data_IF_885743357836
#
_entry.id   IF_885743357836
#
_cell.length_a   1.000
_cell.length_b   1.000
_cell.length_c   1.000
_cell.angle_alpha   90.00
_cell.angle_beta   90.00
_cell.angle_gamma   90.00
#
_symmetry.space_group_name_H-M   'P 1'
#
loop_
_entity.id
_entity.type
_entity.pdbx_description
1 polymer ?
#
# COMPACT_ATOMS: atom_id res chain seq x y z
N UNK A 1 -1.25 -31.90 40.91
CA UNK A 1 -1.37 -29.96 40.70
C UNK A 1 -0.29 -29.84 39.78
N UNK A 2 1.42 -30.65 39.89
CA UNK A 2 2.23 -30.19 38.89
C UNK A 2 1.83 -30.08 37.16
N UNK A 3 1.42 -31.58 36.98
CA UNK A 3 1.55 -31.23 35.66
C UNK A 3 0.04 -30.39 35.28
N UNK A 4 -0.80 -29.67 35.77
CA UNK A 4 -1.91 -28.44 35.17
C UNK A 4 -0.80 -27.78 35.21
N UNK A 5 0.08 -26.99 36.16
CA UNK A 5 0.34 -25.91 35.92
C UNK A 5 1.25 -26.02 34.74
N UNK A 6 1.97 -27.38 33.83
CA UNK A 6 2.87 -27.04 32.75
C UNK A 6 2.10 -26.75 31.85
N UNK A 7 0.80 -27.33 31.51
CA UNK A 7 -0.26 -26.82 30.35
C UNK A 7 -0.59 -25.28 30.31
N UNK A 8 -0.54 -24.89 31.60
CA UNK A 8 -1.51 -23.25 32.14
C UNK A 8 0.11 -22.68 31.36
N UNK A 9 1.09 -22.92 31.71
CA UNK A 9 2.52 -21.93 31.14
C UNK A 9 2.37 -22.01 29.54
N UNK A 10 2.42 -23.10 29.05
CA UNK A 10 2.36 -23.86 27.96
C UNK A 10 1.17 -22.32 27.20
N UNK A 11 0.18 -22.83 27.64
CA UNK A 11 -0.98 -21.54 27.05
C UNK A 11 -0.79 -20.08 26.39
N UNK A 12 0.05 -19.71 28.17
CA UNK A 12 0.30 -18.31 27.92
C UNK A 12 1.30 -18.01 27.08
N UNK A 13 2.47 -18.58 27.10
CA UNK A 13 3.05 -18.60 25.63
C UNK A 13 2.61 -18.49 24.60
N UNK A 14 1.73 -19.17 23.92
CA UNK A 14 0.63 -19.38 22.84
C UNK A 14 -0.07 -18.09 22.56
N UNK A 15 -0.47 -17.00 23.39
CA UNK A 15 -0.88 -16.08 23.43
C UNK A 15 0.12 -14.42 22.49
N UNK A 16 1.14 -14.84 22.79
CA UNK A 16 2.33 -14.07 22.35
C UNK A 16 2.70 -13.10 20.98
N UNK A 17 1.56 -14.13 20.08
CA UNK A 17 1.80 -13.36 18.45
C UNK A 17 0.92 -12.75 18.03
N UNK A 18 0.31 -11.87 18.80
CA UNK A 18 -0.13 -10.92 17.92
C UNK A 18 0.34 -9.36 17.76
N UNK A 19 0.87 -9.70 16.63
CA UNK A 19 1.88 -8.81 15.68
C UNK A 19 0.56 -7.74 15.38
N UNK A 20 0.64 -6.44 15.25
CA UNK A 20 -0.01 -5.49 15.04
C UNK A 20 0.52 -5.06 13.76
N UNK A 21 -0.12 -5.82 12.54
CA UNK A 21 0.77 -5.38 11.16
C UNK A 21 0.63 -3.57 10.55
N UNK A 22 2.31 -3.41 11.41
CA UNK A 22 2.23 -2.22 10.53
C UNK A 22 1.73 -1.94 9.23
N UNK A 23 1.21 -0.94 9.39
CA UNK A 23 0.92 0.23 7.83
C UNK A 23 1.96 0.37 7.73
N UNK A 24 2.77 -0.74 6.08
CA UNK A 24 3.86 -0.32 6.12
C UNK A 24 4.42 0.74 4.24
N UNK A 25 4.05 2.01 5.45
CA UNK A 25 4.43 3.01 4.86
C UNK A 25 5.93 3.04 3.28
N UNK A 26 5.72 2.58 2.23
CA UNK A 26 6.98 3.22 0.82
C UNK A 26 7.06 4.79 1.27
N UNK A 27 8.63 5.00 1.49
CA UNK A 27 9.27 6.21 1.39
C UNK A 27 10.24 6.21 -0.13
N UNK A 28 9.93 7.14 -0.98
CA UNK A 28 10.56 7.02 -2.57
C UNK A 28 11.18 8.44 -2.24
N UNK A 29 12.73 8.50 -2.32
CA UNK A 29 13.17 9.65 -2.43
C UNK A 29 13.76 10.55 -3.80
N UNK A 30 13.90 11.79 -4.65
CA UNK A 30 14.57 12.10 -5.37
C UNK A 30 15.94 12.24 -5.22
N UNK A 31 16.72 11.73 -6.45
CA UNK A 31 18.61 11.50 -6.58
C UNK A 31 18.42 12.40 -5.44
N UNK A 32 18.51 13.83 -5.04
CA UNK A 32 18.90 15.02 -4.33
C UNK A 32 18.10 14.53 -3.01
N UNK A 33 17.50 13.82 -2.81
CA UNK A 33 16.56 13.90 -1.13
C UNK A 33 15.90 15.05 -1.16
N UNK A 34 15.93 16.02 -1.82
CA UNK A 34 14.98 17.10 -1.43
C UNK A 34 13.37 16.97 -1.90
N UNK A 35 12.76 15.65 -2.57
CA UNK A 35 11.54 15.61 -2.67
C UNK A 35 11.57 13.76 -2.15
N UNK A 36 10.48 13.78 -1.04
CA UNK A 36 9.90 12.48 -0.83
C UNK A 36 8.40 12.24 -0.56
N UNK A 37 8.39 11.29 -1.43
CA UNK A 37 6.98 10.73 -1.26
C UNK A 37 6.53 9.24 -0.37
N UNK A 38 5.57 9.82 0.60
CA UNK A 38 5.17 8.54 1.19
C UNK A 38 3.99 7.44 0.48
N UNK A 39 3.74 6.73 0.26
CA UNK A 39 2.57 5.75 -0.20
C UNK A 39 2.27 4.80 0.57
N UNK A 40 1.21 4.36 0.70
CA UNK A 40 0.64 3.19 1.74
C UNK A 40 -0.64 3.11 0.93
N UNK A 41 -1.20 2.09 1.78
CA UNK A 41 -2.99 1.92 1.24
C UNK A 41 -3.46 1.61 2.36
N UNK A 42 -4.61 2.49 3.26
CA UNK A 42 -5.54 2.22 3.90
C UNK A 42 -6.38 1.26 4.19
N UNK A 43 -6.44 1.04 5.27
CA UNK A 43 -7.51 -0.05 6.01
C UNK A 43 -8.67 -0.29 5.12
N UNK A 44 -9.25 0.69 4.39
CA UNK A 44 -10.15 0.90 3.08
C UNK A 44 -9.67 0.00 2.02
N UNK A 45 -8.43 -0.16 1.57
CA UNK A 45 -7.82 -0.76 0.80
C UNK A 45 -7.63 0.75 -0.22
N UNK A 46 -7.79 1.34 -0.19
CA UNK A 46 -7.29 2.73 -0.67
C UNK A 46 -6.20 3.20 -0.80
N UNK A 47 -5.32 3.42 -2.19
CA UNK A 47 -3.73 3.56 -2.11
C UNK A 47 -3.98 4.93 -1.75
N UNK A 48 -3.29 6.34 -1.41
CA UNK A 48 -2.74 7.86 -0.77
C UNK A 48 -1.53 7.24 -1.25
N UNK A 49 -1.32 9.11 -1.50
CA UNK A 49 0.43 9.58 -1.05
C UNK A 49 -0.08 11.05 -0.46
N UNK A 50 1.57 10.72 0.05
CA UNK A 50 2.08 12.32 0.81
C UNK A 50 3.31 12.75 0.02
N UNK A 51 3.51 14.04 -0.57
CA UNK A 51 4.53 14.59 -1.04
C UNK A 51 5.24 15.40 -0.48
N UNK A 52 6.69 15.86 0.23
CA UNK A 52 7.20 17.00 0.56
C UNK A 52 8.38 17.30 0.29
N UNK A 53 8.26 18.33 0.15
CA UNK A 53 9.86 19.39 -0.75
C UNK A 53 10.53 19.43 0.92
N UNK A 54 11.66 18.56 1.03
CA UNK A 54 12.76 18.50 2.48
C UNK A 54 11.51 18.40 3.64
N UNK A 55 11.14 19.34 4.50
CA UNK A 55 10.51 19.30 6.04
C UNK A 55 8.93 19.66 5.72
N UNK A 56 9.04 20.41 3.99
CA UNK A 56 7.58 21.10 4.22
C UNK A 56 6.56 19.55 3.48
N UNK A 57 5.26 19.51 3.94
CA UNK A 57 4.13 18.70 2.98
C UNK A 57 4.02 20.05 1.51
N UNK A 58 4.11 19.48 0.35
CA UNK A 58 3.58 19.87 -0.72
C UNK A 58 2.43 19.52 -1.35
N UNK A 59 1.99 18.20 -0.97
CA UNK A 59 0.92 17.39 -0.98
C UNK A 59 0.27 16.88 0.01
N UNK A 60 0.02 17.11 0.91
CA UNK A 60 -0.95 16.09 1.75
C UNK A 60 -1.79 15.06 1.36
N UNK A 61 -2.00 14.32 2.31
CA UNK A 61 -2.52 12.60 1.56
C UNK A 61 -3.64 13.28 0.53
N UNK A 62 -3.42 12.26 -0.10
CA UNK A 62 -4.40 12.22 -1.41
C UNK A 62 -4.25 11.29 -1.85
N UNK A 63 -5.83 10.77 -1.76
CA UNK A 63 -6.15 9.50 -2.58
C UNK A 63 -6.16 9.61 -4.33
N UNK A 64 -5.07 7.99 -4.76
CA UNK A 64 -5.44 7.58 -5.77
C UNK A 64 -6.63 6.47 -6.39
N UNK A 65 -7.07 6.74 -7.05
CA UNK A 65 -8.34 6.18 -7.66
C UNK A 65 -8.34 6.57 -9.12
N UNK A 66 -9.44 5.32 -9.94
CA UNK A 66 -9.78 5.94 -11.50
C UNK A 66 -11.09 5.27 -11.76
N UNK A 67 -11.71 6.30 -12.03
CA UNK A 67 -13.38 6.31 -12.61
C UNK A 67 -13.56 5.69 -13.81
N UNK A 68 -14.23 4.40 -14.37
CA UNK A 68 -14.28 4.19 -15.72
C UNK A 68 -15.35 4.19 -16.14
N UNK A 69 -16.06 5.04 -17.17
CA UNK A 69 -17.03 5.25 -17.69
C UNK A 69 -18.13 3.99 -17.65
N UNK A 70 -17.78 3.07 -18.03
CA UNK A 70 -18.48 1.47 -18.24
C UNK A 70 -17.96 0.39 -17.16
N UNK A 71 -17.09 0.66 -16.57
CA UNK A 71 -16.81 -0.74 -15.42
C UNK A 71 -16.10 0.11 -14.44
N UNK A 72 -16.46 -0.42 -13.06
CA UNK A 72 -16.02 -0.20 -11.69
C UNK A 72 -15.14 -1.43 -11.49
N UNK A 73 -13.75 -0.98 -12.21
CA UNK A 73 -12.56 -1.94 -11.56
C UNK A 73 -11.98 -1.25 -10.44
N UNK A 74 -12.14 -1.79 -9.55
CA UNK A 74 -11.43 -2.05 -8.17
C UNK A 74 -10.03 -2.16 -8.14
N UNK A 75 -9.06 -1.36 -8.04
CA UNK A 75 -7.87 -1.37 -8.07
C UNK A 75 -7.30 -1.96 -6.69
N UNK A 76 -6.69 -2.88 -6.65
CA UNK A 76 -5.98 -3.70 -5.59
C UNK A 76 -4.46 -3.92 -5.34
N UNK A 77 -3.90 -5.03 -4.17
CA UNK A 77 -2.71 -5.80 -4.74
C UNK A 77 -2.43 -6.45 -5.86
N UNK A 78 -3.60 -7.41 -6.64
CA UNK A 78 -3.72 -7.64 -7.85
C UNK A 78 -3.98 -7.49 -9.58
N UNK A 79 -3.88 -5.87 -9.34
CA UNK A 79 -3.78 -5.01 -10.36
C UNK A 79 -2.56 -4.51 -10.65
N UNK A 80 -2.26 -5.04 -12.22
CA UNK A 80 -1.32 -4.51 -13.22
C UNK A 80 -1.92 -3.24 -13.69
N UNK A 81 -1.06 -1.88 -13.76
CA UNK A 81 -1.02 -1.13 -14.80
C UNK A 81 0.00 -0.98 -15.16
N UNK A 82 -0.23 -0.85 -16.92
CA UNK A 82 0.76 -0.62 -17.43
C UNK A 82 0.48 0.53 -18.24
N UNK A 83 1.13 1.61 -18.01
CA UNK A 83 0.99 3.05 -18.97
C UNK A 83 2.17 2.91 -20.09
N UNK A 84 2.00 3.39 -21.44
CA UNK A 84 2.73 3.58 -22.25
C UNK A 84 2.18 5.39 -22.89
N UNK A 85 3.76 5.71 -22.94
CA UNK A 85 3.23 7.42 -23.46
C UNK A 85 3.58 7.71 -25.22
N UNK A 86 3.32 8.19 -25.85
CA UNK A 86 3.52 7.98 -27.52
C UNK A 86 4.34 9.65 -27.17
N UNK A 87 5.13 9.90 -28.11
CA UNK A 87 6.21 10.80 -28.73
C UNK A 87 5.24 12.45 -29.11
N UNK A 88 4.06 11.92 -28.80
CA UNK A 88 2.84 13.07 -29.42
C UNK A 88 1.98 13.47 -27.84
N UNK A 89 2.96 13.38 -26.87
CA UNK A 89 2.22 13.09 -25.52
C UNK A 89 0.69 12.72 -25.18
N UNK A 90 -0.11 11.49 -25.85
CA UNK A 90 -0.69 10.98 -25.62
C UNK A 90 -0.55 9.42 -24.68
N UNK A 91 -1.16 9.80 -23.90
CA UNK A 91 -0.77 8.49 -22.97
C UNK A 91 -2.31 7.26 -22.80
N UNK A 92 -1.29 5.69 -23.27
CA UNK A 92 -2.59 4.55 -23.19
C UNK A 92 -2.31 4.23 -21.43
N UNK A 93 -3.32 3.66 -20.94
CA UNK A 93 -3.06 3.09 -19.75
C UNK A 93 -3.62 1.62 -19.54
N UNK A 94 -3.32 0.83 -19.89
CA UNK A 94 -3.59 -0.97 -20.24
C UNK A 94 -3.48 -1.09 -19.00
N UNK A 95 -4.62 -2.20 -18.58
CA UNK A 95 -5.18 -3.24 -16.95
C UNK A 95 -5.27 -3.82 -17.45
N UNK A 96 -4.75 -4.90 -16.15
CA UNK A 96 -4.52 -6.45 -16.65
C UNK A 96 -4.79 -6.88 -14.96
N UNK A 97 -5.91 -7.92 -14.75
CA UNK A 97 -6.25 -8.14 -13.74
C UNK A 97 -5.34 -9.44 -13.50
N UNK A 98 -4.18 -9.73 -12.54
CA UNK A 98 -3.11 -10.79 -12.47
C UNK A 98 -4.40 -12.03 -12.29
N UNK A 99 -5.00 -13.34 -12.89
CA UNK A 99 -5.72 -13.97 -12.26
C UNK A 99 -4.34 -15.02 -11.56
N UNK A 100 -5.05 -15.09 -10.25
CA UNK A 100 -4.30 -16.08 -9.61
C UNK A 100 -3.67 -17.50 -10.19
N UNK A 101 -2.70 -18.45 -10.52
CA UNK A 101 -2.46 -19.56 -10.41
C UNK A 101 -2.41 -20.24 -9.20
#
# INVERSE_FOLDING_TARGET
>A
MLTSVKYILIMILLLSSCDKRKESVIELKSPNAKISMHFSVNSNGEPWYMVHHKTETIIDTSFVGFQFKNKTIKVNHTTLLNMSLASGGGMAIHIKEVANY
#
